data_IF_630593275282
#
_entry.id   IF_630593275282
#
_cell.length_a   1.000
_cell.length_b   1.000
_cell.length_c   1.000
_cell.angle_alpha   90.00
_cell.angle_beta   90.00
_cell.angle_gamma   90.00
#
_symmetry.space_group_name_H-M   'P 1'
#
loop_
_entity.id
_entity.type
_entity.pdbx_description
1 polymer ?
#
# COMPACT_ATOMS: atom_id res chain seq x y z
N UNK A 1 72.00 -51.08 -5.33
CA UNK A 1 72.44 -50.22 -4.59
C UNK A 1 73.01 -48.88 -6.27
N UNK A 2 71.67 -48.05 -6.48
CA UNK A 2 71.10 -47.53 -5.11
C UNK A 2 69.26 -47.19 -6.32
N UNK A 3 68.61 -48.03 -5.84
CA UNK A 3 66.91 -47.41 -6.35
C UNK A 3 66.65 -45.64 -5.55
N UNK A 4 67.19 -45.38 -5.56
CA UNK A 4 66.76 -43.94 -5.00
C UNK A 4 66.98 -42.72 -6.32
N UNK A 5 67.10 -43.08 -7.17
CA UNK A 5 66.86 -42.22 -9.01
C UNK A 5 65.34 -42.11 -8.79
N UNK A 6 64.56 -43.05 -9.09
CA UNK A 6 63.15 -43.14 -9.16
C UNK A 6 62.50 -42.25 -8.52
N UNK A 7 62.49 -42.42 -7.45
CA UNK A 7 61.81 -41.42 -6.54
C UNK A 7 61.45 -39.62 -6.52
N UNK A 8 62.32 -39.13 -6.77
CA UNK A 8 62.59 -37.91 -7.10
C UNK A 8 61.54 -37.23 -8.35
N UNK A 9 62.26 -38.16 -9.03
CA UNK A 9 60.89 -37.51 -10.70
C UNK A 9 59.47 -38.36 -10.49
N UNK A 10 59.51 -38.95 -9.63
CA UNK A 10 57.85 -39.51 -9.61
C UNK A 10 56.80 -38.15 -8.73
N UNK A 11 57.45 -37.12 -7.78
CA UNK A 11 56.92 -36.38 -6.98
C UNK A 11 57.24 -34.89 -7.69
N UNK A 12 58.04 -34.82 -8.54
CA UNK A 12 57.50 -33.40 -9.59
C UNK A 12 56.68 -33.56 -10.57
N UNK A 13 56.17 -34.68 -10.75
CA UNK A 13 54.77 -34.95 -11.86
C UNK A 13 53.61 -34.47 -11.14
N UNK A 14 53.47 -34.85 -10.29
CA UNK A 14 52.55 -34.72 -8.83
C UNK A 14 52.22 -32.95 -8.60
N UNK A 15 53.14 -32.47 -8.16
CA UNK A 15 53.32 -31.14 -8.12
C UNK A 15 53.39 -30.02 -9.31
N UNK A 16 53.40 -30.57 -10.46
CA UNK A 16 53.20 -30.55 -11.75
C UNK A 16 51.68 -30.40 -11.95
N UNK A 17 51.22 -31.37 -12.07
CA UNK A 17 49.64 -31.07 -11.85
C UNK A 17 48.50 -30.88 -11.23
N UNK A 18 49.39 -30.89 -9.63
CA UNK A 18 48.69 -30.14 -8.86
C UNK A 18 48.23 -28.22 -8.48
N UNK A 19 49.35 -28.10 -9.79
CA UNK A 19 49.46 -26.70 -9.49
C UNK A 19 48.55 -25.92 -10.49
N UNK A 20 48.60 -26.55 -11.58
CA UNK A 20 47.31 -26.61 -12.76
C UNK A 20 46.05 -26.61 -12.71
N UNK A 21 45.45 -28.22 -11.43
CA UNK A 21 43.99 -28.06 -11.25
C UNK A 21 43.87 -26.57 -10.15
N UNK A 22 45.05 -26.80 -9.31
CA UNK A 22 44.66 -25.44 -8.22
C UNK A 22 44.21 -24.09 -9.36
N UNK A 23 45.12 -24.09 -10.00
CA UNK A 23 44.60 -22.58 -10.70
C UNK A 23 43.47 -22.39 -11.59
N UNK A 24 42.73 -23.75 -12.09
CA UNK A 24 41.81 -23.67 -12.87
C UNK A 24 40.65 -23.87 -11.78
N UNK A 25 40.67 -24.12 -10.55
CA UNK A 25 40.07 -24.31 -9.50
C UNK A 25 39.48 -22.54 -9.10
N UNK A 26 40.44 -22.07 -9.38
CA UNK A 26 40.94 -20.40 -8.57
C UNK A 26 39.86 -19.05 -9.28
N UNK A 27 40.00 -19.79 -10.95
CA UNK A 27 39.23 -19.09 -11.72
C UNK A 27 37.99 -19.28 -11.86
N UNK A 28 37.51 -20.39 -11.29
CA UNK A 28 36.06 -20.93 -11.11
C UNK A 28 35.08 -19.89 -9.87
N UNK A 29 36.07 -19.12 -9.19
CA UNK A 29 35.26 -18.05 -8.08
C UNK A 29 35.22 -17.23 -7.86
N UNK A 30 35.55 -16.56 -9.58
CA UNK A 30 35.08 -15.17 -9.84
C UNK A 30 33.33 -15.76 -10.76
N UNK A 31 32.98 -16.66 -9.99
CA UNK A 31 30.87 -16.25 -9.96
C UNK A 31 30.65 -14.73 -10.56
N UNK A 32 30.62 -14.88 -11.70
CA UNK A 32 30.12 -13.28 -12.50
C UNK A 32 29.13 -12.96 -11.36
N UNK A 33 29.58 -11.29 -10.84
CA UNK A 33 28.67 -11.05 -10.09
C UNK A 33 27.23 -10.76 -10.62
N UNK A 34 26.70 -11.12 -11.71
CA UNK A 34 25.97 -10.50 -12.61
C UNK A 34 25.12 -12.06 -13.41
N UNK A 35 25.19 -13.18 -12.15
CA UNK A 35 24.24 -13.97 -11.88
C UNK A 35 23.61 -13.84 -10.33
N UNK A 36 22.25 -13.89 -10.51
CA UNK A 36 21.12 -13.64 -9.43
C UNK A 36 21.58 -15.14 -8.64
N UNK A 37 21.33 -14.43 -7.37
CA UNK A 37 21.12 -15.52 -5.79
C UNK A 37 19.76 -16.26 -6.48
N UNK A 38 20.00 -17.49 -6.17
CA UNK A 38 18.49 -18.05 -5.47
C UNK A 38 17.58 -17.43 -4.95
N UNK A 39 16.43 -17.73 -5.32
CA UNK A 39 15.25 -17.42 -4.54
C UNK A 39 15.16 -17.98 -3.50
N UNK A 40 14.80 -17.20 -2.07
CA UNK A 40 14.65 -17.81 -0.90
C UNK A 40 13.12 -18.42 -1.26
N UNK A 41 13.71 -20.00 -0.46
CA UNK A 41 12.54 -21.10 -0.80
C UNK A 41 11.12 -20.94 0.51
N UNK A 42 11.43 -19.95 1.29
CA UNK A 42 10.42 -19.53 2.28
C UNK A 42 9.27 -18.63 1.74
N UNK A 43 9.98 -17.95 0.25
CA UNK A 43 9.11 -17.14 -0.52
C UNK A 43 7.78 -17.46 -1.25
N UNK A 44 6.24 -16.96 -0.81
CA UNK A 44 5.41 -17.63 -1.80
C UNK A 44 5.70 -17.50 -2.93
N UNK A 45 6.71 -16.21 -3.66
CA UNK A 45 7.09 -15.96 -4.96
C UNK A 45 8.29 -16.67 -5.66
N UNK A 46 9.36 -17.67 -4.80
CA UNK A 46 10.17 -18.17 -5.04
C UNK A 46 9.94 -19.01 -6.19
N UNK A 47 8.74 -19.83 -6.93
CA UNK A 47 8.60 -20.76 -8.38
C UNK A 47 8.42 -19.51 -8.89
N UNK A 48 8.12 -18.52 -9.23
CA UNK A 48 7.94 -17.46 -10.13
C UNK A 48 8.94 -16.10 -10.43
N UNK A 49 9.52 -16.25 -9.12
CA UNK A 49 10.74 -15.42 -9.65
C UNK A 49 12.39 -16.68 -10.17
N UNK A 50 12.38 -17.92 -9.46
CA UNK A 50 13.13 -18.80 -9.82
C UNK A 50 12.57 -19.16 -11.64
N UNK A 51 11.40 -18.72 -12.47
CA UNK A 51 11.02 -19.32 -13.43
C UNK A 51 11.43 -18.39 -14.51
N UNK A 52 11.43 -16.84 -13.94
CA UNK A 52 11.48 -15.94 -14.53
C UNK A 52 13.11 -15.30 -14.66
N UNK A 53 13.64 -15.78 -13.66
CA UNK A 53 15.09 -15.92 -13.47
C UNK A 53 15.76 -16.87 -14.95
N UNK A 54 15.14 -17.94 -15.07
CA UNK A 54 15.49 -18.76 -16.00
C UNK A 54 15.38 -18.18 -17.09
N UNK A 55 14.04 -17.74 -17.53
CA UNK A 55 13.61 -17.36 -18.84
C UNK A 55 14.50 -15.95 -19.42
N UNK A 56 14.75 -14.98 -18.22
CA UNK A 56 15.28 -13.70 -17.91
C UNK A 56 16.78 -14.27 -18.78
N UNK A 57 17.62 -15.84 -18.80
CA UNK A 57 18.76 -16.03 -19.13
C UNK A 57 19.13 -15.43 -21.09
N UNK A 58 18.12 -15.52 -21.39
CA UNK A 58 17.73 -15.87 -22.63
C UNK A 58 17.54 -14.89 -23.63
N UNK A 59 16.74 -13.32 -22.62
CA UNK A 59 15.39 -12.43 -22.52
C UNK A 59 16.81 -11.50 -23.71
N UNK A 60 16.21 -10.75 -24.60
CA UNK A 60 17.04 -9.80 -25.65
C UNK A 60 17.44 -8.68 -24.31
N UNK A 61 18.75 -8.44 -23.93
CA UNK A 61 18.79 -7.17 -23.03
C UNK A 61 18.30 -6.04 -24.31
N UNK A 62 17.53 -4.61 -23.23
CA UNK A 62 17.24 -3.95 -23.29
C UNK A 62 17.96 -2.70 -23.98
N UNK A 63 18.63 -1.93 -24.99
CA UNK A 63 19.25 -1.42 -25.24
C UNK A 63 18.92 0.27 -25.29
N UNK A 64 19.99 0.93 -25.24
CA UNK A 64 19.52 2.73 -25.26
C UNK A 64 18.99 2.97 -26.24
N UNK A 65 18.69 2.26 -27.29
CA UNK A 65 18.38 2.51 -28.80
C UNK A 65 17.07 2.22 -29.07
N UNK A 66 16.29 1.26 -28.29
CA UNK A 66 15.17 1.28 -27.70
C UNK A 66 13.98 1.97 -26.53
N UNK A 67 14.92 2.95 -26.74
CA UNK A 67 13.76 4.27 -25.59
C UNK A 67 13.27 5.13 -26.24
N UNK A 68 11.60 4.46 -26.72
CA UNK A 68 10.73 5.15 -26.95
C UNK A 68 11.42 6.75 -27.59
N UNK A 69 11.05 7.32 -28.98
CA UNK A 69 11.73 9.13 -28.95
C UNK A 69 10.30 9.11 -27.81
N UNK A 70 11.39 10.64 -27.66
CA UNK A 70 10.09 11.46 -26.89
C UNK A 70 8.60 11.99 -27.55
N UNK A 71 7.35 11.90 -26.31
CA UNK A 71 6.80 11.66 -27.32
C UNK A 71 6.18 13.21 -28.04
N UNK A 72 6.07 13.45 -29.14
CA UNK A 72 5.80 14.71 -29.35
C UNK A 72 4.43 15.70 -29.74
N UNK A 73 2.92 14.48 -29.14
CA UNK A 73 2.29 15.18 -28.81
C UNK A 73 1.96 15.10 -27.22
N UNK A 74 3.01 16.29 -26.43
CA UNK A 74 2.99 17.02 -25.44
C UNK A 74 2.60 18.73 -25.88
N UNK A 75 1.37 18.82 -25.25
CA UNK A 75 0.86 20.67 -24.64
C UNK A 75 2.54 21.34 -24.86
N UNK A 76 2.34 22.47 -26.05
CA UNK A 76 3.31 23.21 -25.87
C UNK A 76 3.16 24.09 -24.69
N UNK A 77 3.99 25.10 -24.23
CA UNK A 77 4.11 25.94 -23.42
C UNK A 77 2.90 27.06 -23.53
N UNK A 78 2.76 27.14 -24.62
CA UNK A 78 1.47 28.07 -24.66
C UNK A 78 0.14 27.57 -24.60
N UNK A 79 -0.02 26.43 -25.29
CA UNK A 79 -1.27 25.54 -24.53
C UNK A 79 -1.59 25.22 -23.36
N UNK A 80 -0.41 25.06 -22.11
CA UNK A 80 -0.06 25.03 -20.98
C UNK A 80 -0.60 26.32 -20.47
N UNK A 81 -0.13 27.27 -20.91
CA UNK A 81 -0.39 29.07 -20.01
C UNK A 81 -2.04 28.63 -20.55
N UNK A 82 -2.72 28.52 -21.81
CA UNK A 82 -4.25 28.57 -22.24
C UNK A 82 -4.74 28.04 -21.55
N UNK A 83 -4.49 26.58 -20.92
CA UNK A 83 -5.21 25.24 -20.55
C UNK A 83 -5.46 25.83 -18.63
N UNK A 84 -4.46 26.20 -18.10
CA UNK A 84 -4.08 27.04 -16.64
C UNK A 84 -5.06 28.07 -16.91
N UNK A 85 -5.48 29.32 -17.54
CA UNK A 85 -6.42 30.46 -17.74
C UNK A 85 -7.46 29.87 -17.85
N UNK A 86 -8.13 28.77 -18.29
CA UNK A 86 -9.35 28.59 -18.72
C UNK A 86 -9.51 27.73 -17.70
N UNK A 87 -8.89 27.04 -16.42
CA UNK A 87 -9.02 26.39 -15.12
C UNK A 87 -9.28 27.74 -14.34
N UNK A 88 -8.08 28.72 -13.92
CA UNK A 88 -8.90 29.72 -13.19
C UNK A 88 -9.55 30.26 -13.74
N UNK A 89 -10.08 30.47 -14.48
CA UNK A 89 -11.80 31.32 -14.79
C UNK A 89 -12.83 30.16 -14.21
N UNK A 90 -12.47 28.98 -14.56
CA UNK A 90 -13.87 27.98 -14.23
C UNK A 90 -14.10 27.82 -12.78
N UNK A 91 -12.59 27.98 -12.02
CA UNK A 91 -12.83 27.94 -10.66
C UNK A 91 -12.97 28.96 -10.11
N UNK A 92 -13.02 30.18 -10.56
CA UNK A 92 -13.38 31.62 -10.17
C UNK A 92 -14.64 31.23 -10.34
N UNK A 93 -15.50 31.04 -11.48
CA UNK A 93 -16.89 31.05 -11.83
C UNK A 93 -18.05 29.70 -10.35
N UNK A 94 -16.54 28.66 -10.59
CA UNK A 94 -17.46 28.23 -9.27
C UNK A 94 -17.81 28.33 -8.01
N UNK A 95 -16.60 29.54 -7.55
CA UNK A 95 -16.66 30.10 -6.41
C UNK A 95 -18.05 30.99 -6.14
N UNK A 96 -18.01 31.42 -7.64
CA UNK A 96 -19.14 32.27 -7.57
C UNK A 96 -20.64 31.75 -7.25
N UNK A 97 -20.83 30.40 -8.27
CA UNK A 97 -21.94 30.23 -7.67
C UNK A 97 -22.05 28.55 -6.99
N UNK A 98 -20.62 28.48 -6.18
CA UNK A 98 -21.23 27.81 -4.90
C UNK A 98 -20.85 28.92 -3.34
N UNK A 99 -21.25 30.27 -3.95
CA UNK A 99 -21.16 30.99 -2.91
C UNK A 99 -22.52 30.73 -1.82
N UNK A 100 -22.34 31.05 -0.26
CA UNK A 100 -23.09 31.00 0.58
C UNK A 100 -24.17 30.99 0.27
N UNK A 101 -25.61 31.12 0.42
CA UNK A 101 -27.13 31.00 -0.34
C UNK A 101 -26.84 31.44 -1.21
N UNK A 102 -26.59 30.86 -2.54
CA UNK A 102 -26.65 30.47 -3.76
C UNK A 102 -27.51 29.33 -4.35
N UNK A 103 -27.64 28.73 -3.17
CA UNK A 103 -28.33 27.28 -3.45
C UNK A 103 -28.92 27.49 -2.15
N UNK A 104 -30.98 27.42 -2.29
CA UNK A 104 -31.49 27.08 -1.25
C UNK A 104 -32.08 25.44 -1.71
N UNK A 105 -32.07 25.01 -0.33
CA UNK A 105 -32.53 23.16 -0.43
C UNK A 105 -34.38 23.54 -0.31
N UNK A 106 -35.25 23.63 -1.45
CA UNK A 106 -36.50 24.39 -1.07
C UNK A 106 -37.28 22.74 -1.35
N UNK A 107 -38.28 22.89 -0.52
CA UNK A 107 -39.36 21.24 -0.73
C UNK A 107 -38.68 19.91 0.55
N UNK A 108 -38.18 20.71 1.18
CA UNK A 108 -37.46 19.55 2.18
C UNK A 108 -38.69 19.26 3.13
N UNK A 109 -39.48 19.55 3.34
CA UNK A 109 -40.49 19.72 4.31
C UNK A 109 -41.47 18.54 3.93
N UNK A 110 -41.92 19.21 2.45
CA UNK A 110 -42.44 18.49 1.45
C UNK A 110 -41.69 16.97 1.56
N UNK A 111 -40.85 16.63 0.91
CA UNK A 111 -39.59 15.37 1.21
C UNK A 111 -40.15 14.80 2.66
N UNK A 112 -39.50 15.37 3.93
CA UNK A 112 -39.58 15.00 5.06
C UNK A 112 -40.77 13.82 5.19
N UNK A 113 -42.27 14.81 4.86
CA UNK A 113 -43.39 14.44 4.73
C UNK A 113 -43.43 13.69 4.15
N UNK A 114 -43.81 13.13 2.95
CA UNK A 114 -43.52 12.08 2.26
C UNK A 114 -42.54 10.43 2.87
N UNK A 115 -41.29 10.78 3.11
CA UNK A 115 -40.76 10.31 4.03
C UNK A 115 -41.01 9.14 4.95
N UNK A 116 -41.87 10.13 6.00
CA UNK A 116 -42.32 9.56 6.86
C UNK A 116 -43.39 8.48 6.85
N UNK A 117 -44.23 9.06 5.89
CA UNK A 117 -45.49 8.80 4.87
C UNK A 117 -45.04 7.24 4.44
N UNK A 118 -43.98 6.94 3.91
CA UNK A 118 -43.57 5.79 3.44
C UNK A 118 -42.98 5.02 4.92
N UNK A 119 -41.70 5.45 5.53
CA UNK A 119 -41.71 4.97 6.32
C UNK A 119 -42.56 4.42 7.94
N UNK A 120 -43.91 4.91 7.40
CA UNK A 120 -44.87 4.33 8.61
C UNK A 120 -43.99 4.74 9.79
N UNK A 121 -43.66 5.88 9.71
CA UNK A 121 -42.78 5.78 11.27
C UNK A 121 -43.88 6.79 11.96
N UNK A 122 -44.16 6.11 13.65
CA UNK A 122 -45.16 6.84 14.33
C UNK A 122 -44.54 8.24 14.53
N UNK A 123 -45.58 9.28 14.19
CA UNK A 123 -45.00 10.86 15.15
C UNK A 123 -43.76 10.44 15.81
N UNK A 124 -43.10 11.13 15.91
CA UNK A 124 -41.75 11.62 17.34
C UNK A 124 -43.04 11.37 17.87
N UNK A 125 -43.08 11.09 19.29
CA UNK A 125 -43.49 11.09 20.43
C UNK A 125 -42.50 12.67 21.22
N UNK A 126 -42.58 13.90 20.68
CA UNK A 126 -42.11 14.74 21.81
C UNK A 126 -41.98 14.06 23.07
N UNK A 127 -41.00 14.11 23.73
CA UNK A 127 -41.15 13.50 25.04
C UNK A 127 -41.99 14.86 26.02
N UNK A 128 -43.24 14.06 26.87
CA UNK A 128 -43.81 15.77 27.25
C UNK A 128 -43.27 15.55 28.66
N UNK A 129 -43.69 16.83 29.57
CA UNK A 129 -43.33 17.22 30.63
C UNK A 129 -43.71 16.00 31.40
N UNK A 130 -44.61 15.04 31.40
CA UNK A 130 -45.20 14.25 32.34
C UNK A 130 -44.11 13.04 31.76
N UNK A 131 -43.57 12.88 30.86
CA UNK A 131 -42.48 11.80 30.09
C UNK A 131 -41.38 11.93 30.96
N UNK A 132 -40.94 13.89 31.02
CA UNK A 132 -39.69 14.00 31.66
C UNK A 132 -39.86 14.02 33.51
N UNK A 133 -41.06 13.99 34.17
CA UNK A 133 -41.06 13.84 35.00
C UNK A 133 -41.34 12.52 35.77
N UNK A 134 -41.80 11.95 34.63
CA UNK A 134 -41.70 9.92 34.44
C UNK A 134 -40.13 9.93 35.09
N UNK A 135 -39.49 10.14 34.22
CA UNK A 135 -37.78 9.77 34.36
C UNK A 135 -37.25 10.65 35.38
N UNK A 136 -37.48 11.59 35.94
CA UNK A 136 -37.01 11.99 36.73
C UNK A 136 -37.13 11.44 38.14
N UNK A 137 -38.73 10.91 38.30
CA UNK A 137 -38.61 10.06 39.30
C UNK A 137 -38.81 8.45 39.51
N UNK A 138 -38.02 8.15 38.60
CA UNK A 138 -37.08 7.10 38.31
C UNK A 138 -36.19 6.92 38.46
N UNK A 139 -35.38 8.18 37.78
CA UNK A 139 -33.86 8.50 38.44
C UNK A 139 -33.56 8.61 39.92
N UNK A 140 -34.90 9.54 40.31
CA UNK A 140 -34.66 9.36 41.93
C UNK A 140 -34.63 8.40 42.41
N UNK A 141 -35.58 7.28 42.66
CA UNK A 141 -36.05 6.18 43.01
C UNK A 141 -34.60 5.05 42.79
N UNK A 142 -33.89 5.29 42.01
CA UNK A 142 -32.81 4.82 42.05
C UNK A 142 -31.86 4.82 42.71
N UNK A 143 -31.23 6.65 42.58
CA UNK A 143 -30.35 7.04 43.46
C UNK A 143 -30.58 7.00 44.95
N UNK A 144 -32.09 6.82 45.90
CA UNK A 144 -32.01 6.39 46.87
C UNK A 144 -32.11 4.87 47.24
N UNK A 145 -32.43 4.17 46.21
CA UNK A 145 -31.85 2.52 46.77
C UNK A 145 -30.12 2.67 46.14
N UNK A 146 -29.28 3.38 45.72
CA UNK A 146 -28.15 3.35 45.49
C UNK A 146 -27.52 4.03 46.96
N UNK A 147 -28.19 4.62 47.70
CA UNK A 147 -27.44 5.36 48.95
C UNK A 147 -27.04 4.25 49.96
N UNK A 148 -25.81 4.16 50.13
CA UNK A 148 -25.72 3.47 51.41
C UNK A 148 -26.24 3.98 52.26
N UNK A 149 -26.41 2.19 53.57
CA UNK A 149 -27.29 2.74 55.13
C UNK A 149 -26.18 3.52 55.46
N UNK A 150 -26.88 4.87 56.87
CA UNK A 150 -25.84 5.62 56.96
C UNK A 150 -25.07 4.88 58.18
N UNK A 151 -23.66 4.78 58.21
CA UNK A 151 -22.48 4.10 59.10
C UNK A 151 -22.40 5.14 60.19
N UNK A 152 -23.37 4.88 61.57
CA UNK A 152 -23.08 5.16 62.57
C UNK A 152 -23.26 3.82 63.38
N UNK A 153 -22.40 3.10 64.22
CA UNK A 153 -22.85 2.74 65.35
C UNK A 153 -23.46 3.13 66.21
N UNK A 154 -24.43 2.83 66.57
CA UNK A 154 -24.88 3.24 68.20
C UNK A 154 -23.71 3.07 69.67
#
# INVERSE_FOLDING_TARGET
>A
MNDETGKIARLGELFRGAALIGLLAGLAACASPFTPPPADPSSPLAAAVNAAAKDSKHARKPSFAEIPAIPTDVRTPVQFKKAVGAEKLAAEKLKRDTAPSTWTLSGTEAYASKARDVAKVPASDIPTDADRAATEAFAKAARDRATAPPSKPQ
#
